data_IF_672265803196
#
_entry.id   IF_672265803196
#
_cell.length_a   1.000
_cell.length_b   1.000
_cell.length_c   1.000
_cell.angle_alpha   90.00
_cell.angle_beta   90.00
_cell.angle_gamma   90.00
#
_symmetry.space_group_name_H-M   'P 1'
#
loop_
_entity.id
_entity.type
_entity.pdbx_description
1 polymer ?
#
# COMPACT_ATOMS: atom_id res chain seq x y z
N UNK A 1 -5.98 -6.53 -3.97
CA UNK A 1 -6.43 -7.27 -2.60
C UNK A 1 -5.50 -6.93 -1.32
N UNK A 2 -5.72 -6.17 -0.27
CA UNK A 2 -4.52 -6.06 0.39
C UNK A 2 -4.48 -6.97 1.50
N UNK A 3 -3.59 -7.04 2.42
CA UNK A 3 -3.20 -7.45 4.04
C UNK A 3 -2.23 -7.15 5.02
N UNK A 4 -1.05 -7.22 4.44
CA UNK A 4 -0.07 -6.79 5.23
C UNK A 4 0.22 -5.28 5.24
N UNK A 5 -0.30 -5.01 4.71
CA UNK A 5 -0.53 -3.11 4.29
C UNK A 5 -1.07 -2.61 5.04
N UNK A 6 -2.42 -3.30 5.92
CA UNK A 6 -3.39 -2.68 6.54
C UNK A 6 -3.00 -3.20 7.78
N UNK A 7 -2.98 -4.49 8.12
CA UNK A 7 -2.93 -4.80 9.16
C UNK A 7 -1.14 -4.88 10.08
N UNK A 8 -0.07 -4.68 9.14
CA UNK A 8 1.49 -4.61 9.85
C UNK A 8 1.10 -2.88 9.78
N UNK A 9 0.55 -1.77 9.92
CA UNK A 9 0.39 -0.34 9.84
C UNK A 9 0.42 0.20 10.94
N UNK A 10 0.80 1.54 11.43
CA UNK A 10 0.61 1.89 12.75
C UNK A 10 -0.82 1.98 13.39
N UNK A 11 -2.34 2.75 12.06
CA UNK A 11 -3.75 2.63 12.19
C UNK A 11 -3.99 1.90 11.36
N UNK A 12 -4.24 0.41 11.46
CA UNK A 12 -4.66 -0.53 10.72
C UNK A 12 -6.33 0.02 10.07
N UNK A 13 -7.26 0.58 11.40
CA UNK A 13 -8.72 0.88 10.86
C UNK A 13 -8.58 2.22 10.08
N UNK A 14 -7.95 3.13 10.30
CA UNK A 14 -8.09 4.34 9.26
C UNK A 14 -7.63 4.22 7.94
N UNK A 15 -6.20 3.27 7.86
CA UNK A 15 -5.71 2.58 6.67
C UNK A 15 -6.42 2.08 5.92
N UNK A 16 -7.48 1.20 6.32
CA UNK A 16 -8.47 0.37 5.80
C UNK A 16 -9.11 1.14 5.04
N UNK A 17 -9.54 2.37 5.62
CA UNK A 17 -10.78 3.09 5.11
C UNK A 17 -10.60 3.72 3.99
N UNK A 18 -9.09 4.44 4.19
CA UNK A 18 -8.53 5.02 3.15
C UNK A 18 -8.33 4.26 1.82
N UNK A 19 -8.21 3.06 1.95
CA UNK A 19 -7.87 2.31 1.00
C UNK A 19 -9.38 1.81 -0.05
N UNK A 20 -9.86 1.93 1.00
CA UNK A 20 -11.37 1.49 0.52
C UNK A 20 -11.75 2.53 -0.32
N UNK A 21 -11.80 3.97 0.38
CA UNK A 21 -12.26 5.28 -0.50
C UNK A 21 -11.49 5.69 -1.64
N UNK A 22 -10.28 5.37 -1.92
CA UNK A 22 -9.53 5.41 -2.65
C UNK A 22 -9.78 4.45 -3.82
N UNK A 23 -9.84 3.39 -3.62
CA UNK A 23 -9.94 2.61 -4.61
C UNK A 23 -11.85 3.09 -5.29
N UNK A 24 -12.65 2.99 -4.45
CA UNK A 24 -13.89 4.09 -5.40
C UNK A 24 -13.47 5.01 -5.87
N UNK A 25 -12.95 5.73 -5.53
CA UNK A 25 -12.44 7.08 -6.20
C UNK A 25 -11.17 7.73 -7.09
N UNK A 26 -10.55 6.41 -7.11
CA UNK A 26 -9.42 6.49 -7.78
C UNK A 26 -8.98 7.80 -9.07
N UNK A 27 -9.94 8.02 -9.39
CA UNK A 27 -9.68 8.92 -10.61
C UNK A 27 -9.88 10.50 -10.23
N UNK A 28 -10.21 10.40 -8.76
CA UNK A 28 -10.27 11.78 -8.29
C UNK A 28 -9.16 12.22 -6.97
N UNK A 29 -8.34 12.98 -7.83
CA UNK A 29 -7.35 13.51 -6.82
C UNK A 29 -7.09 14.39 -5.74
N UNK A 30 -8.54 14.91 -5.47
CA UNK A 30 -8.70 15.85 -4.72
C UNK A 30 -9.32 14.79 -3.44
N UNK A 31 -9.98 13.40 -3.49
CA UNK A 31 -10.11 12.35 -2.40
C UNK A 31 -8.72 12.05 -2.25
N UNK A 32 -8.51 10.93 -2.76
CA UNK A 32 -6.96 10.73 -2.94
C UNK A 32 -5.69 11.54 -2.10
N UNK A 33 -5.82 12.81 -2.18
CA UNK A 33 -4.84 13.46 -1.20
C UNK A 33 -5.06 13.79 -0.07
N UNK A 34 -7.35 13.90 0.06
CA UNK A 34 -7.55 14.00 1.51
C UNK A 34 -7.32 12.96 2.30
N UNK A 35 -7.69 11.03 1.66
CA UNK A 35 -7.86 10.02 2.09
C UNK A 35 -6.16 9.20 2.59
N UNK A 36 -4.99 10.19 1.77
CA UNK A 36 -4.09 9.68 1.87
C UNK A 36 -2.96 10.56 3.29
N UNK A 37 -3.95 11.37 3.84
CA UNK A 37 -3.08 12.01 5.23
C UNK A 37 -3.65 11.34 6.49
N UNK A 38 -2.43 11.84 7.33
CA UNK A 38 -2.56 11.40 9.10
C UNK A 38 -2.73 9.88 9.02
N UNK A 39 -2.19 8.67 8.15
CA UNK A 39 -2.33 7.54 7.98
C UNK A 39 -1.37 6.68 9.09
N UNK A 40 -0.73 7.17 9.62
CA UNK A 40 0.20 6.72 10.25
C UNK A 40 1.34 5.97 9.81
N UNK A 41 1.98 5.20 10.20
CA UNK A 41 3.26 4.52 9.77
C UNK A 41 2.95 3.28 8.88
N UNK A 42 3.43 3.45 7.38
CA UNK A 42 3.23 2.01 6.62
C UNK A 42 4.24 0.94 7.24
N UNK A 43 3.45 -0.31 6.86
CA UNK A 43 4.32 -1.34 7.10
C UNK A 43 5.56 -1.17 6.43
N UNK A 44 6.72 -1.62 6.49
CA UNK A 44 7.74 -1.60 5.88
C UNK A 44 8.11 -2.95 5.33
N UNK A 45 8.31 -2.67 3.99
CA UNK A 45 8.43 -3.26 2.62
C UNK A 45 10.18 -3.93 2.13
N UNK A 46 10.37 -4.66 1.50
CA UNK A 46 11.35 -5.48 1.13
C UNK A 46 11.72 -5.13 -0.39
N UNK A 47 12.69 -4.21 -0.74
CA UNK A 47 12.95 -3.43 -2.42
C UNK A 47 12.93 -4.91 -3.31
N UNK A 48 12.60 -5.08 -4.57
CA UNK A 48 12.69 -6.49 -5.28
C UNK A 48 14.24 -6.17 -5.71
N UNK A 49 14.82 -5.19 -5.81
CA UNK A 49 16.51 -5.31 -6.27
C UNK A 49 17.53 -6.05 -5.11
N UNK A 50 16.83 -5.95 -3.53
CA UNK A 50 17.46 -6.55 -2.65
C UNK A 50 17.29 -7.79 -2.29
N UNK A 51 16.22 -8.27 -2.56
CA UNK A 51 15.73 -9.22 -3.13
C UNK A 51 16.49 -10.58 -3.52
N UNK A 52 16.62 -11.75 -3.49
CA UNK A 52 17.46 -12.99 -4.05
C UNK A 52 16.43 -13.30 -5.44
N UNK A 53 17.22 -13.75 -6.19
CA UNK A 53 16.50 -14.20 -7.49
C UNK A 53 15.70 -15.38 -7.27
N UNK A 54 15.74 -16.03 -6.77
CA UNK A 54 14.54 -17.44 -6.25
C UNK A 54 13.71 -17.06 -5.26
N UNK A 55 13.26 -15.43 -4.75
CA UNK A 55 12.75 -15.36 -3.72
C UNK A 55 11.52 -14.06 -4.71
N UNK A 56 11.85 -13.88 -6.23
CA UNK A 56 11.06 -12.78 -7.01
C UNK A 56 10.21 -13.83 -7.92
N UNK A 57 9.17 -13.34 -8.22
CA UNK A 57 7.63 -13.89 -8.36
C UNK A 57 8.21 -13.86 -9.78
N UNK A 58 9.08 -12.91 -10.74
CA UNK A 58 9.05 -13.26 -11.78
C UNK A 58 10.17 -12.52 -12.13
N UNK A 59 10.95 -13.22 -13.26
CA UNK A 59 12.18 -13.12 -13.63
C UNK A 59 13.10 -12.79 -14.66
N UNK A 60 11.87 -11.92 -15.48
CA UNK A 60 12.08 -10.82 -16.54
C UNK A 60 11.50 -9.54 -16.20
N UNK A 61 11.70 -8.59 -16.87
CA UNK A 61 10.77 -7.34 -17.05
C UNK A 61 11.10 -6.20 -16.13
N UNK A 62 11.57 -5.05 -16.30
CA UNK A 62 11.06 -3.70 -15.31
C UNK A 62 9.77 -3.70 -15.28
#
# INVERSE_FOLDING_TARGET
FVGSGIFKSGDPARRASAIVEATTFHNDPDIIAKVSRSLGEPMVGINVSEMADSERLAIRGW
#
